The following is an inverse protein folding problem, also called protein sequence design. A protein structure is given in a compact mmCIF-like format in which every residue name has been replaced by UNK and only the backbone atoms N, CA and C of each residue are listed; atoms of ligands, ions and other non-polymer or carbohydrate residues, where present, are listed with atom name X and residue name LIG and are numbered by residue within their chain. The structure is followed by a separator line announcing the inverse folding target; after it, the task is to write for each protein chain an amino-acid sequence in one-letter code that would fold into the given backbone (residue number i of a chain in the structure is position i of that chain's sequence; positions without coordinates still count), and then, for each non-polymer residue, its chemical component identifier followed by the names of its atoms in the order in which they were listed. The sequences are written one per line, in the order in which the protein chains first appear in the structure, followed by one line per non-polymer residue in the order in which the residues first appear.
data_IF_227472227559
#
_entry.id   IF_227472227559
#
_cell.length_a   1.000
_cell.length_b   1.000
_cell.length_c   1.000
_cell.angle_alpha   90.00
_cell.angle_beta   90.00
_cell.angle_gamma   90.00
#
_symmetry.space_group_name_H-M   'P 1'
#
loop_
_entity.id
_entity.type
_entity.pdbx_description
1 polymer ?
#
# COMPACT_ATOMS: atom_id res chain seq x y z
N UNK A 1 -5.97 11.27 9.82
CA UNK A 1 -7.33 10.52 10.27
C UNK A 1 -8.32 11.66 9.58
N UNK A 2 -8.97 11.33 9.12
CA UNK A 2 -10.18 11.81 8.57
C UNK A 2 -11.85 11.88 9.58
N UNK A 3 -12.94 12.53 8.94
CA UNK A 3 -13.30 12.77 10.42
C UNK A 3 -14.42 11.70 10.38
N UNK A 4 -14.25 10.37 9.50
CA UNK A 4 -15.15 9.61 9.44
C UNK A 4 -14.09 7.85 9.89
N UNK A 5 -13.03 8.50 10.59
CA UNK A 5 -12.49 7.61 11.43
C UNK A 5 -12.02 5.76 10.34
N UNK A 6 -11.52 5.99 9.21
CA UNK A 6 -11.16 5.41 8.36
C UNK A 6 -9.65 6.00 8.26
N UNK A 7 -8.43 4.75 7.93
CA UNK A 7 -7.45 5.46 7.55
C UNK A 7 -7.30 5.98 5.82
N UNK A 8 -7.18 7.29 6.48
CA UNK A 8 -6.98 8.09 4.78
C UNK A 8 -5.65 8.22 4.51
N UNK A 9 -4.37 8.63 4.90
CA UNK A 9 -3.27 8.74 4.84
C UNK A 9 -2.16 8.65 6.34
N UNK A 10 -0.84 8.23 5.72
CA UNK A 10 0.00 8.85 6.66
C UNK A 10 0.21 10.14 5.46
N UNK A 11 0.58 11.21 6.35
CA UNK A 11 0.96 12.22 5.94
C UNK A 11 1.32 12.71 4.28
N UNK A 12 1.85 11.88 3.84
CA UNK A 12 2.40 12.09 2.31
C UNK A 12 2.99 10.59 1.37
N UNK A 13 1.88 9.38 1.64
CA UNK A 13 1.72 8.31 1.18
C UNK A 13 0.83 7.52 0.92
N UNK A 14 0.95 6.77 -0.30
CA UNK A 14 -0.06 5.78 -0.58
C UNK A 14 -0.07 4.17 -0.11
N UNK A 15 -0.74 3.78 0.70
CA UNK A 15 -0.72 2.73 1.52
C UNK A 15 -1.09 1.10 0.51
N UNK A 16 -0.70 0.23 0.81
CA UNK A 16 -0.84 -0.71 -0.03
C UNK A 16 -0.44 -2.21 1.41
N UNK A 17 -1.37 -3.02 1.25
CA UNK A 17 -1.21 -4.35 2.41
C UNK A 17 -1.21 -5.55 1.79
N UNK A 18 -0.87 -6.57 1.95
CA UNK A 18 -0.91 -7.85 1.78
C UNK A 18 -1.52 -8.87 2.28
N UNK A 19 -1.98 -9.47 2.17
CA UNK A 19 -3.02 -10.84 3.08
C UNK A 19 -2.51 -12.01 1.86
N UNK A 20 -2.16 -13.00 1.97
CA UNK A 20 -2.12 -14.20 1.20
C UNK A 20 -0.99 -13.18 0.05
N UNK A 21 -2.09 -13.93 -1.46
CA UNK A 21 -2.03 -13.48 -2.47
C UNK A 21 -2.75 -11.88 -2.89
N UNK A 22 -3.36 -11.57 -1.70
CA UNK A 22 -4.39 -10.48 -2.39
C UNK A 22 -3.42 -9.30 -1.79
N UNK A 23 -3.66 -8.27 -2.60
CA UNK A 23 -2.69 -6.45 -2.19
C UNK A 23 -3.70 -5.62 -2.28
N UNK A 24 -3.98 -5.19 -1.25
CA UNK A 24 -5.42 -4.25 -1.03
C UNK A 24 -4.69 -2.64 -1.15
N UNK A 25 -5.42 -1.75 -1.36
CA UNK A 25 -5.30 -0.07 -0.99
C UNK A 25 -6.55 0.73 -1.20
N UNK A 26 -6.25 1.49 -0.34
CA UNK A 26 -7.33 2.34 -0.10
C UNK A 26 -8.11 3.08 -1.69
N UNK A 27 -9.37 2.94 -1.57
CA UNK A 27 -9.84 4.12 -2.72
C UNK A 27 -9.50 5.27 -2.06
N UNK A 28 -9.17 5.71 -3.17
CA UNK A 28 -9.21 7.47 -2.50
C UNK A 28 -10.32 8.37 -3.46
N UNK A 29 -11.36 8.06 -4.21
CA UNK A 29 -12.55 8.38 -4.32
C UNK A 29 -13.44 9.91 -3.55
N UNK A 30 -12.99 9.65 -2.37
CA UNK A 30 -13.44 10.60 -1.42
C UNK A 30 -12.52 11.29 -0.68
N UNK A 31 -11.18 11.12 -1.04
CA UNK A 31 -9.85 11.80 -0.36
C UNK A 31 -8.81 11.09 -0.64
N UNK A 32 -7.48 12.28 -0.80
CA UNK A 32 -6.06 11.48 -0.83
C UNK A 32 -5.23 11.89 -2.16
N UNK A 33 -4.17 11.87 -2.70
CA UNK A 33 -3.66 12.06 -3.55
C UNK A 33 -3.22 11.30 -4.15
N UNK A 34 -3.96 11.00 -5.34
CA UNK A 34 -3.51 9.95 -6.10
C UNK A 34 -2.37 9.89 -6.91
N UNK A 35 -1.51 9.75 -5.93
CA UNK A 35 -0.15 9.33 -6.81
C UNK A 35 0.36 8.94 -7.84
N UNK A 36 1.29 9.39 -8.37
CA UNK A 36 2.05 9.60 -9.42
C UNK A 36 2.49 7.66 -8.87
N UNK A 37 3.03 7.18 -8.23
CA UNK A 37 3.39 5.99 -7.69
C UNK A 37 2.45 5.28 -7.01
N UNK A 38 1.28 5.37 -6.73
CA UNK A 38 0.18 4.36 -6.54
C UNK A 38 0.07 3.68 -7.79
N UNK A 39 -0.48 4.82 -8.93
CA UNK A 39 -0.67 4.46 -10.50
C UNK A 39 -0.04 3.64 -11.01
N UNK A 40 1.60 3.98 -10.62
CA UNK A 40 2.70 2.66 -11.26
C UNK A 40 2.30 1.92 -10.05
N UNK A 41 3.03 1.76 -9.38
CA UNK A 41 2.67 0.27 -8.48
C UNK A 41 0.90 -0.43 -9.00
N UNK A 42 0.00 0.43 -9.21
CA UNK A 42 -1.18 -0.32 -9.89
C UNK A 42 -1.00 -1.00 -11.01
N UNK A 43 -0.51 -0.72 -11.95
CA UNK A 43 -0.04 -1.17 -12.81
C UNK A 43 1.02 -2.43 -12.85
N UNK A 44 1.64 -2.07 -12.23
CA UNK A 44 3.01 -3.20 -11.99
C UNK A 44 2.01 -4.46 -11.01
N UNK A 45 1.01 -4.03 -10.46
CA UNK A 45 0.62 -5.61 -9.75
C UNK A 45 -0.80 -6.12 -10.93
N UNK A 46 -1.16 -5.02 -11.51
CA UNK A 46 -1.89 -5.58 -12.10
C UNK A 46 -1.79 -6.55 -13.29
N UNK A 47 -0.41 -6.51 -13.97
CA UNK A 47 0.52 -7.01 -14.71
C UNK A 47 0.99 -8.73 -13.80
N UNK A 48 1.05 -8.71 -12.41
CA UNK A 48 1.75 -9.57 -11.47
C UNK A 48 0.65 -10.71 -11.28
N UNK A 49 1.18 -11.99 -10.56
CA UNK A 49 0.21 -13.02 -9.85
C UNK A 49 -1.09 -12.15 -8.96
N UNK A 50 -0.64 -11.01 -8.23
CA UNK A 50 -0.94 -10.55 -7.18
C UNK A 50 -2.18 -10.17 -7.63
N UNK A 51 -3.35 -10.36 -6.69
CA UNK A 51 -4.67 -10.15 -7.05
C UNK A 51 -5.05 -8.79 -6.45
N UNK A 52 -4.85 -7.60 -6.93
CA UNK A 52 -5.36 -6.18 -6.34
C UNK A 52 -6.57 -5.62 -6.59
N UNK A 53 -7.27 -5.12 -5.34
CA UNK A 53 -8.11 -4.76 -5.14
C UNK A 53 -8.02 -3.67 -4.17
N UNK A 54 -9.17 -2.43 -4.38
CA UNK A 54 -9.41 -1.47 -4.16
C UNK A 54 -10.89 -1.04 -3.38
N UNK A 55 -10.46 -0.92 -1.89
CA UNK A 55 -11.17 -1.23 -0.82
C UNK A 55 -11.53 0.24 -0.15
N UNK A 56 -12.58 -0.11 0.61
CA UNK A 56 -12.61 1.20 1.58
C UNK A 56 -12.62 0.10 3.14
N UNK A 57 -11.46 0.31 4.01
CA UNK A 57 -11.01 -0.34 5.19
C UNK A 57 -10.92 0.30 6.44
N UNK A 58 -10.89 -0.09 7.24
CA UNK A 58 -10.46 0.68 8.55
C UNK A 58 -9.21 -0.13 8.96
N UNK A 59 -8.37 0.60 10.00
CA UNK A 59 -7.23 0.22 10.61
C UNK A 59 -7.34 -1.02 10.71
N UNK A 60 -7.89 -1.44 11.68
CA UNK A 60 -8.03 -2.90 11.91
C UNK A 60 -8.62 -3.54 11.17
N UNK A 61 -8.50 -3.94 9.83
CA UNK A 61 -8.98 -4.65 8.96
C UNK A 61 -7.20 -4.49 7.91
N UNK A 62 -6.44 -3.38 7.99
CA UNK A 62 -5.45 -3.25 7.71
C UNK A 62 -4.58 -3.55 8.44
N UNK A 63 -4.13 -4.08 10.00
CA UNK A 63 -3.78 -5.01 10.58
C UNK A 63 -3.36 -5.87 10.43
N UNK A 64 -4.64 -6.66 10.16
CA UNK A 64 -4.70 -7.99 9.58
C UNK A 64 -3.77 -8.78 8.62
N UNK A 65 -3.42 -8.03 8.50
CA UNK A 65 -1.90 -8.01 6.72
C UNK A 65 -0.75 -8.75 7.17
N UNK A 66 0.18 -9.52 5.98
CA UNK A 66 1.12 -10.25 6.27
C UNK A 66 2.09 -8.99 6.04
N UNK A 67 1.70 -8.33 5.63
CA UNK A 67 2.56 -7.09 4.91
C UNK A 67 2.00 -6.29 4.61
N UNK A 68 2.65 -4.65 4.92
CA UNK A 68 2.57 -3.44 4.74
C UNK A 68 3.31 -3.03 4.21
N UNK A 69 2.88 -1.93 3.28
CA UNK A 69 3.85 -0.95 1.90
C UNK A 69 3.56 -0.01 1.70
N UNK A 70 4.51 1.03 2.25
CA UNK A 70 3.72 2.61 1.60
C UNK A 70 4.43 3.05 0.28
N UNK A 71 4.34 3.90 -0.46
CA UNK A 71 4.84 4.18 -1.27
C UNK A 71 4.41 5.97 -1.55
N UNK A 72 5.38 7.06 -2.07
CA UNK A 72 5.33 8.42 -2.66
C UNK A 72 5.99 8.52 -3.74
N UNK A 73 5.87 9.71 -4.06
CA UNK A 73 6.73 10.31 -5.54
C UNK A 73 8.45 10.80 -4.83
N UNK A 74 8.83 10.55 -3.86
CA UNK A 74 10.15 11.14 -3.34
C UNK A 74 10.60 9.57 -3.00
N UNK A 75 10.16 8.44 -2.09
CA UNK A 75 10.26 7.23 -2.02
C UNK A 75 9.64 6.25 -2.31
N UNK A 76 9.64 5.58 -3.39
CA UNK A 76 8.80 5.23 -4.25
C UNK A 76 7.94 3.87 -3.88
N UNK A 77 8.90 3.30 -3.15
CA UNK A 77 8.32 1.99 -2.57
C UNK A 77 8.96 1.63 -1.24
N UNK A 78 8.64 2.07 0.35
CA UNK A 78 9.36 1.26 1.63
C UNK A 78 8.38 0.56 2.47
N UNK A 79 9.08 -0.76 3.17
CA UNK A 79 8.64 -1.49 3.20
C UNK A 79 7.78 -1.12 5.15
N UNK A 80 6.79 -1.22 5.34
CA UNK A 80 6.54 -1.21 6.84
C UNK A 80 6.92 -2.23 8.17
N UNK A 81 7.94 -2.55 9.24
CA UNK A 81 8.01 -3.54 9.92
C UNK A 81 6.96 -3.33 10.99
N UNK A 82 6.56 -2.08 11.51
CA UNK A 82 5.12 -2.15 12.63
C UNK A 82 4.41 -1.10 12.63
N UNK A 83 3.03 -1.21 12.64
CA UNK A 83 2.24 -0.21 13.18
C UNK A 83 1.61 -0.59 14.30
N UNK A 84 1.81 0.25 15.22
CA UNK A 84 1.22 0.20 16.49
C UNK A 84 2.04 -0.86 16.97
N UNK A 85 1.23 -1.63 18.09
CA UNK A 85 1.82 -3.19 18.21
C UNK A 85 1.76 -3.81 17.48
N UNK A 86 1.50 -3.97 16.06
CA UNK A 86 1.17 -4.98 15.78
C UNK A 86 2.85 -4.96 14.63
N UNK A 87 3.48 -6.02 14.06
CA UNK A 87 4.92 -6.17 13.52
C UNK A 87 4.37 -6.80 12.67
N UNK A 88 5.49 -6.98 11.44
CA UNK A 88 4.95 -7.36 10.36
C UNK A 88 6.40 -7.55 9.42
N UNK A 89 6.08 -9.27 9.75
CA UNK A 89 7.31 -9.95 8.68
C UNK A 89 8.05 -10.16 7.67
N UNK A 90 7.12 -10.10 6.65
CA UNK A 90 6.88 -10.06 5.49
C UNK A 90 7.72 -9.13 4.76
N UNK A 91 8.46 -9.81 3.82
CA UNK A 91 8.67 -8.23 2.68
C UNK A 91 8.50 -8.47 1.21
N UNK A 92 8.09 -9.14 1.02
CA UNK A 92 7.64 -10.26 -0.39
C UNK A 92 6.77 -9.25 -1.20
N UNK A 93 6.19 -8.36 -1.23
CA UNK A 93 5.49 -7.27 -1.74
C UNK A 93 6.46 -6.55 -2.12
N UNK A 94 7.14 -5.59 -0.76
CA UNK A 94 8.22 -5.10 -1.14
C UNK A 94 8.87 -5.43 -2.07
N UNK A 95 9.73 -6.53 -2.16
CA UNK A 95 10.95 -7.12 -2.82
C UNK A 95 9.96 -7.30 -4.08
N UNK A 96 8.98 -7.26 -4.44
CA UNK A 96 8.81 -7.30 -6.09
C UNK A 96 8.45 -5.84 -6.54
N UNK A 97 7.92 -5.21 -5.60
CA UNK A 97 7.64 -3.75 -5.81
C UNK A 97 9.74 -2.66 -6.16
N UNK A 98 10.04 -3.05 -5.42
CA UNK A 98 11.16 -2.16 -4.75
C UNK A 98 11.89 -1.94 -6.23
N UNK A 99 12.64 -2.95 -7.51
CA UNK A 99 13.19 -2.82 -7.97
C UNK A 99 12.62 -2.32 -9.31
N UNK A 100 11.43 -2.30 -9.33
CA UNK A 100 10.37 -1.66 -10.66
C UNK A 100 9.99 -0.57 -11.00
N UNK A 101 10.09 0.03 -9.22
CA UNK A 101 9.87 1.41 -8.64
C UNK A 101 10.93 2.03 -8.78
N UNK A 102 12.30 1.74 -8.56
CA UNK A 102 13.54 2.47 -8.57
C UNK A 102 14.46 2.97 -9.68
N UNK A 103 13.51 1.87 -10.80
CA UNK A 103 14.04 2.20 -12.36
C UNK A 103 12.53 2.60 -12.97
N UNK A 104 12.01 3.65 -13.42
CA UNK A 104 10.90 4.04 -13.60
C UNK A 104 11.62 3.79 -15.58
N UNK A 105 11.02 3.13 -15.98
CA UNK A 105 11.57 3.16 -17.89
C UNK A 105 10.84 4.55 -18.27
#
# INVERSE_FOLDING_TARGET
MTAKGGVTECCAANLFWRKGNVVYTPRLDQAGVNGIMRQFCIRLLAQSSYQLVEVQASLEEALQADEMVICNALMPVMPVRACGDVSFSSATLYEYLAPLCERPN
#
